data_IF_332366245936
#
_entry.id   IF_332366245936
#
_cell.length_a   1.000
_cell.length_b   1.000
_cell.length_c   1.000
_cell.angle_alpha   90.00
_cell.angle_beta   90.00
_cell.angle_gamma   90.00
#
_symmetry.space_group_name_H-M   'P 1'
#
loop_
_entity.id
_entity.type
_entity.pdbx_description
1 polymer ?
#
# COMPACT_ATOMS: atom_id res chain seq x y z
N UNK A 1 28.65 -25.94 -2.25
CA UNK A 1 27.74 -24.77 -2.48
C UNK A 1 25.80 -25.45 -3.17
N UNK A 2 24.76 -25.20 -1.99
CA UNK A 2 23.39 -25.03 -2.49
C UNK A 2 23.11 -23.78 -2.55
N UNK A 3 22.90 -23.70 -4.05
CA UNK A 3 21.96 -22.69 -4.74
C UNK A 3 20.49 -22.44 -3.92
N UNK A 4 20.28 -20.93 -3.97
CA UNK A 4 18.68 -20.16 -3.30
C UNK A 4 17.82 -21.81 -3.81
N UNK A 5 17.51 -22.31 -3.09
CA UNK A 5 15.77 -23.01 -3.69
C UNK A 5 14.73 -21.71 -3.80
N UNK A 6 14.41 -21.68 -4.64
CA UNK A 6 12.85 -20.94 -5.16
C UNK A 6 12.17 -22.21 -5.02
N UNK A 7 11.23 -21.62 -4.09
CA UNK A 7 9.32 -22.02 -4.44
C UNK A 7 8.53 -21.06 -4.68
N UNK A 8 8.13 -21.91 -5.88
CA UNK A 8 6.12 -21.00 -6.30
C UNK A 8 5.47 -21.32 -5.41
N UNK A 9 5.14 -20.32 -4.49
CA UNK A 9 4.11 -20.07 -3.98
C UNK A 9 2.88 -20.06 -3.94
N UNK A 10 2.42 -18.78 -5.14
CA UNK A 10 1.11 -18.68 -5.42
C UNK A 10 1.17 -18.70 -7.10
N UNK A 11 0.64 -18.85 -7.36
CA UNK A 11 0.03 -18.74 -9.23
C UNK A 11 -1.14 -18.00 -9.50
N UNK A 12 -1.27 -17.27 -10.62
CA UNK A 12 -2.64 -16.68 -11.02
C UNK A 12 -2.52 -16.61 -12.39
N UNK A 13 -3.29 -17.19 -12.97
CA UNK A 13 -3.48 -17.98 -14.41
C UNK A 13 -5.06 -16.84 -14.95
N UNK A 14 -4.53 -16.15 -15.83
CA UNK A 14 -5.80 -15.51 -16.77
C UNK A 14 -5.56 -15.68 -17.86
N UNK A 15 -6.54 -16.38 -18.83
CA UNK A 15 -6.24 -16.14 -19.89
C UNK A 15 -4.85 -17.32 -20.18
N UNK A 16 -3.94 -16.74 -21.18
CA UNK A 16 -2.84 -17.28 -21.80
C UNK A 16 -2.04 -16.96 -20.53
N UNK A 17 -2.15 -16.37 -19.45
CA UNK A 17 -1.13 -15.69 -18.95
C UNK A 17 -0.77 -16.03 -17.61
N UNK A 18 0.18 -16.23 -17.13
CA UNK A 18 0.21 -16.66 -15.65
C UNK A 18 1.39 -16.21 -14.77
N UNK A 19 1.43 -15.86 -14.00
CA UNK A 19 1.97 -14.73 -12.95
C UNK A 19 2.47 -15.52 -11.59
N UNK A 20 3.14 -15.72 -11.29
CA UNK A 20 3.87 -16.65 -10.36
C UNK A 20 4.58 -15.90 -9.37
N UNK A 21 4.51 -16.08 -8.00
CA UNK A 21 4.88 -15.24 -6.54
C UNK A 21 5.89 -16.33 -6.36
N UNK A 22 7.26 -16.31 -6.08
CA UNK A 22 7.77 -17.08 -5.67
C UNK A 22 8.69 -16.49 -4.60
N UNK A 23 9.16 -17.32 -3.19
CA UNK A 23 10.06 -17.03 -2.22
C UNK A 23 11.25 -17.68 -2.52
N UNK A 24 12.32 -16.95 -2.23
CA UNK A 24 13.37 -18.20 -2.29
C UNK A 24 14.16 -18.30 -0.68
N UNK A 25 15.02 -18.35 -0.41
CA UNK A 25 15.65 -19.07 0.84
C UNK A 25 16.10 -17.89 1.51
N UNK A 26 16.54 -16.55 1.21
CA UNK A 26 16.56 -15.52 1.87
C UNK A 26 15.55 -14.85 2.20
N UNK A 27 14.45 -15.37 2.03
CA UNK A 27 13.08 -14.43 2.54
C UNK A 27 12.47 -13.42 1.32
N UNK A 28 13.22 -12.57 0.46
CA UNK A 28 13.00 -12.38 -0.84
C UNK A 28 11.65 -13.03 -1.69
N UNK A 29 10.70 -12.09 -2.04
CA UNK A 29 9.73 -12.70 -2.95
C UNK A 29 10.44 -12.06 -4.41
N UNK A 30 9.87 -12.74 -5.48
CA UNK A 30 9.86 -12.46 -6.70
C UNK A 30 9.14 -12.62 -7.53
N UNK A 31 8.28 -11.72 -8.01
CA UNK A 31 7.01 -11.96 -9.35
C UNK A 31 7.80 -12.20 -10.81
N UNK A 32 7.27 -13.33 -11.26
CA UNK A 32 7.65 -14.41 -12.62
C UNK A 32 6.40 -14.03 -13.73
N UNK A 33 6.73 -13.82 -14.67
CA UNK A 33 5.89 -13.97 -15.65
C UNK A 33 6.71 -13.81 -17.17
N UNK A 34 6.61 -14.59 -18.19
CA UNK A 34 7.61 -14.71 -19.26
C UNK A 34 8.83 -15.12 -19.24
N UNK A 35 8.95 -15.90 -18.14
CA UNK A 35 10.70 -16.00 -18.20
C UNK A 35 11.31 -15.05 -17.21
N UNK A 36 10.40 -13.69 -16.94
CA UNK A 36 11.20 -12.93 -16.52
C UNK A 36 11.41 -13.04 -14.75
N UNK A 37 11.93 -12.18 -14.44
CA UNK A 37 12.00 -12.24 -12.68
C UNK A 37 11.73 -11.05 -12.44
N UNK A 38 11.39 -10.28 -11.10
CA UNK A 38 11.64 -8.58 -10.83
C UNK A 38 11.45 -9.06 -9.05
N UNK A 39 12.05 -8.51 -8.67
CA UNK A 39 11.71 -8.79 -6.84
C UNK A 39 10.82 -7.90 -6.27
N UNK A 40 9.76 -8.44 -5.43
CA UNK A 40 8.66 -8.10 -4.89
C UNK A 40 8.60 -6.62 -4.25
N UNK A 41 9.11 -5.71 -4.38
CA UNK A 41 9.57 -4.56 -3.33
C UNK A 41 8.40 -4.39 -2.41
N UNK A 42 8.79 -4.74 -1.00
CA UNK A 42 7.63 -4.04 0.32
C UNK A 42 7.78 -2.53 0.66
N UNK A 43 7.11 -2.22 0.47
CA UNK A 43 7.09 -0.68 1.08
C UNK A 43 7.11 -0.34 2.34
N UNK A 44 7.71 0.75 2.70
CA UNK A 44 7.72 0.75 3.89
C UNK A 44 6.54 2.20 4.00
N UNK A 45 6.38 2.56 5.47
CA UNK A 45 5.61 3.71 5.83
C UNK A 45 5.49 4.77 4.86
N UNK A 46 6.45 5.30 4.97
CA UNK A 46 7.04 6.56 3.97
C UNK A 46 6.86 6.78 2.39
N UNK A 47 7.14 5.35 1.92
CA UNK A 47 6.39 5.18 1.19
C UNK A 47 4.86 5.14 0.59
N UNK A 48 4.46 4.56 1.82
CA UNK A 48 2.75 4.80 1.83
C UNK A 48 2.38 5.88 1.78
N UNK A 49 2.84 6.90 2.54
CA UNK A 49 2.61 8.30 3.27
C UNK A 49 2.80 8.81 1.46
N UNK A 50 3.80 8.84 0.82
CA UNK A 50 4.27 9.90 0.00
C UNK A 50 3.42 9.28 -1.36
N UNK A 51 3.13 8.43 -1.92
CA UNK A 51 1.70 7.81 -2.31
C UNK A 51 0.70 8.79 -2.37
N UNK A 52 0.95 9.58 -1.18
CA UNK A 52 -1.00 10.59 -0.93
C UNK A 52 -0.85 11.69 -0.84
N UNK A 53 0.83 12.12 -0.68
CA UNK A 53 1.50 13.40 -0.98
C UNK A 53 0.51 14.45 0.44
N UNK A 54 0.35 13.73 1.34
CA UNK A 54 -0.51 14.40 2.19
C UNK A 54 -2.18 15.05 2.22
N UNK A 55 -2.50 14.32 1.00
CA UNK A 55 -3.34 15.21 0.53
C UNK A 55 -5.00 14.11 0.80
N UNK A 56 -4.50 12.31 1.04
CA UNK A 56 -5.41 12.14 1.12
C UNK A 56 -4.94 11.14 2.53
N UNK A 57 -5.91 10.55 2.81
CA UNK A 57 -5.47 9.30 3.43
C UNK A 57 -4.76 8.26 2.68
N UNK A 58 -3.46 7.54 3.45
CA UNK A 58 -2.76 6.63 2.59
C UNK A 58 -3.27 5.39 2.28
N UNK A 59 -3.18 4.58 1.24
CA UNK A 59 -3.66 3.39 0.42
C UNK A 59 -4.23 2.32 1.33
N UNK A 60 -5.06 1.86 1.45
CA UNK A 60 -5.09 0.21 1.85
C UNK A 60 -4.30 -0.47 1.51
N UNK A 61 -4.07 -1.48 2.25
CA UNK A 61 -3.24 -2.72 2.42
C UNK A 61 -3.18 -3.48 0.82
N UNK A 62 -4.26 -3.79 0.08
CA UNK A 62 -4.46 -4.09 -1.09
C UNK A 62 -4.01 -3.25 -1.81
N UNK A 63 -4.09 -1.69 -1.90
CA UNK A 63 -3.71 -0.51 -2.91
C UNK A 63 -2.24 -0.96 -2.81
N UNK A 64 -1.29 -0.93 -1.86
CA UNK A 64 -0.37 -1.14 -1.82
C UNK A 64 0.68 -2.61 -2.44
N UNK A 65 -0.12 -3.29 -2.18
CA UNK A 65 0.63 -4.59 -2.41
C UNK A 65 0.51 -4.51 -4.18
N UNK A 66 -0.73 -3.88 -4.92
CA UNK A 66 -1.24 -3.79 -6.37
C UNK A 66 0.14 -2.95 -6.90
N UNK A 67 0.19 -1.55 -6.46
CA UNK A 67 1.68 -0.63 -6.53
C UNK A 67 2.76 -1.57 -6.45
N UNK A 68 2.98 -2.45 -5.63
CA UNK A 68 4.01 -2.95 -5.81
C UNK A 68 4.32 -4.57 -6.98
N UNK A 69 2.75 -4.74 -7.10
CA UNK A 69 2.92 -5.41 -8.26
C UNK A 69 3.01 -5.26 -9.15
N UNK A 70 2.42 -4.40 -9.52
CA UNK A 70 2.72 -3.47 -10.58
C UNK A 70 4.07 -3.16 -11.20
N UNK A 71 4.89 -2.57 -10.43
CA UNK A 71 6.06 -1.91 -10.38
C UNK A 71 6.86 -3.13 -10.68
N UNK A 72 6.75 -4.35 -10.10
CA UNK A 72 7.59 -5.35 -10.62
C UNK A 72 7.13 -6.06 -12.18
N UNK A 73 6.31 -5.83 -12.45
CA UNK A 73 5.76 -6.01 -13.51
C UNK A 73 6.18 -4.74 -14.94
N UNK A 74 6.03 -4.14 -14.26
CA UNK A 74 7.22 -2.66 -15.18
C UNK A 74 8.36 -2.38 -15.23
N UNK A 75 9.17 -3.59 -13.93
CA UNK A 75 10.30 -3.22 -14.42
C UNK A 75 10.86 -4.68 -15.24
N UNK A 76 9.70 -5.65 -15.76
CA UNK A 76 10.54 -6.43 -16.72
C UNK A 76 9.99 -6.08 -17.63
N UNK A 77 9.45 -5.11 -17.88
CA UNK A 77 9.16 -4.33 -19.50
C UNK A 77 8.49 -5.43 -20.63
N UNK A 78 7.26 -6.03 -19.94
CA UNK A 78 6.04 -6.82 -19.70
C UNK A 78 4.98 -5.80 -20.16
N UNK A 79 4.28 -6.00 -21.34
CA UNK A 79 3.07 -5.06 -21.95
C UNK A 79 2.14 -5.67 -21.10
N UNK A 80 1.19 -5.45 -20.29
CA UNK A 80 0.45 -6.36 -19.53
C UNK A 80 -0.53 -5.23 -19.75
N UNK A 81 -2.08 -5.39 -19.85
CA UNK A 81 -3.25 -4.64 -19.52
C UNK A 81 -3.01 -3.92 -18.23
N UNK A 82 -3.30 -2.96 -17.79
CA UNK A 82 -3.82 -2.53 -16.42
C UNK A 82 -4.49 -3.39 -15.64
N UNK A 83 -6.09 -3.74 -16.85
CA UNK A 83 -6.96 -4.47 -16.24
C UNK A 83 -6.50 -5.72 -15.29
N UNK A 84 -5.64 -6.32 -16.41
CA UNK A 84 -5.04 -7.59 -16.01
C UNK A 84 -3.81 -8.11 -15.01
N UNK A 85 -3.28 -6.78 -15.00
CA UNK A 85 -2.61 -6.50 -13.80
C UNK A 85 -3.30 -6.44 -13.01
N UNK A 86 -4.37 -5.87 -12.19
CA UNK A 86 -5.27 -5.33 -11.55
C UNK A 86 -5.99 -6.89 -11.07
N UNK A 87 -6.80 -7.60 -11.88
CA UNK A 87 -7.48 -9.12 -11.79
C UNK A 87 -6.34 -9.95 -11.15
N UNK A 88 -5.01 -10.07 -11.66
CA UNK A 88 -3.78 -11.26 -10.89
C UNK A 88 -3.84 -10.60 -9.74
N UNK A 89 -3.18 -9.36 -9.21
CA UNK A 89 -3.24 -8.68 -8.38
C UNK A 89 -4.49 -8.95 -7.38
N UNK A 90 -5.26 -9.06 -7.36
CA UNK A 90 -6.77 -9.65 -6.55
C UNK A 90 -6.52 -11.17 -6.48
N UNK A 91 -6.53 -12.12 -7.42
CA UNK A 91 -5.90 -13.65 -7.36
C UNK A 91 -4.85 -13.78 -6.22
N UNK A 92 -3.95 -12.88 -6.56
CA UNK A 92 -2.51 -13.29 -5.71
C UNK A 92 -3.06 -12.38 -4.39
N UNK A 93 -3.43 -11.25 -4.19
CA UNK A 93 -4.05 -11.12 -2.50
C UNK A 93 -4.48 -12.09 -1.94
N UNK A 94 -5.36 -12.80 -2.87
CA UNK A 94 -6.69 -13.52 -2.25
C UNK A 94 -5.75 -14.46 -1.35
N UNK A 95 -5.11 -14.99 -2.01
CA UNK A 95 -3.80 -16.23 -1.94
C UNK A 95 -2.76 -16.24 -0.86
N UNK A 96 -2.33 -14.81 -0.85
CA UNK A 96 -1.50 -13.92 0.18
C UNK A 96 -1.94 -14.28 1.07
N UNK A 97 -2.95 -13.63 1.67
CA UNK A 97 -3.86 -13.61 2.54
C UNK A 97 -4.30 -14.76 3.41
N UNK A 98 -4.30 -15.94 2.61
CA UNK A 98 -4.55 -17.22 2.85
C UNK A 98 -3.17 -18.26 3.40
N UNK A 99 -2.31 -17.97 2.92
CA UNK A 99 -1.06 -18.75 2.23
C UNK A 99 0.51 -18.35 3.36
N UNK A 100 0.26 -17.16 3.15
CA UNK A 100 1.68 -16.11 3.62
C UNK A 100 0.89 -14.66 4.34
N UNK A 101 0.62 -15.21 5.60
CA UNK A 101 -0.07 -14.39 6.63
C UNK A 101 1.24 -13.57 6.97
N UNK A 102 2.20 -13.83 6.52
CA UNK A 102 3.57 -12.84 7.61
C UNK A 102 3.87 -11.61 6.20
N UNK A 103 3.66 -11.85 5.30
CA UNK A 103 3.77 -11.02 3.93
C UNK A 103 2.37 -10.72 3.74
N UNK A 104 1.00 -10.89 4.57
CA UNK A 104 -0.19 -10.15 4.19
C UNK A 104 -0.11 -8.92 5.39
N UNK A 105 0.19 -9.57 6.74
CA UNK A 105 0.36 -8.71 7.95
C UNK A 105 1.75 -7.50 7.68
N UNK A 106 2.37 -7.52 7.00
CA UNK A 106 3.23 -6.89 6.24
C UNK A 106 2.76 -5.47 5.98
N UNK A 107 2.27 -5.63 4.84
CA UNK A 107 1.70 -4.98 3.91
C UNK A 107 0.19 -4.02 4.56
N UNK A 108 -0.69 -4.93 5.94
CA UNK A 108 -1.56 -4.34 6.23
C UNK A 108 -1.38 -3.56 7.72
N UNK A 109 -0.38 -3.90 8.38
CA UNK A 109 1.30 -2.69 9.41
C UNK A 109 1.74 -1.61 8.34
N UNK A 110 1.81 -1.70 7.46
CA UNK A 110 2.66 -0.52 7.06
C UNK A 110 1.09 0.05 6.64
N UNK A 111 0.45 -0.04 5.76
CA UNK A 111 -0.70 0.99 5.67
C UNK A 111 -1.61 1.45 6.77
N UNK A 112 -1.84 0.44 8.46
CA UNK A 112 -2.06 0.94 9.37
C UNK A 112 -1.38 2.32 10.24
N UNK A 113 -0.37 1.69 9.73
CA UNK A 113 0.57 3.09 10.71
C UNK A 113 0.56 4.41 9.92
N UNK A 114 1.00 3.87 8.27
CA UNK A 114 0.84 5.17 7.61
C UNK A 114 -0.37 5.81 7.91
N UNK A 115 -1.85 5.71 8.21
CA UNK A 115 -2.98 6.08 8.35
C UNK A 115 -3.10 6.69 9.85
N UNK A 116 -2.38 5.88 10.51
CA UNK A 116 -2.32 6.51 12.57
C UNK A 116 -1.41 7.66 12.42
N UNK A 117 -0.31 7.43 10.95
CA UNK A 117 0.64 8.77 10.70
C UNK A 117 0.01 9.71 10.55
N UNK A 118 -0.59 9.78 9.62
CA UNK A 118 -1.74 10.61 8.97
C UNK A 118 -2.42 11.30 10.09
N UNK A 119 -3.23 10.43 9.85
CA UNK A 119 -4.29 11.17 11.29
C UNK A 119 -3.76 11.76 12.32
N UNK A 120 -2.59 11.69 12.84
CA UNK A 120 -1.59 11.96 13.96
C UNK A 120 -1.53 13.38 13.45
N UNK A 121 -1.12 14.01 12.23
CA UNK A 121 -0.47 14.79 11.51
C UNK A 121 -1.38 15.66 11.05
N UNK A 122 -3.15 15.50 10.78
CA UNK A 122 -3.79 16.22 10.76
C UNK A 122 -4.44 16.24 11.96
N UNK A 123 -4.39 15.84 12.99
CA UNK A 123 -4.91 15.88 14.63
C UNK A 123 -4.41 17.34 14.57
N UNK A 124 -2.86 17.18 14.69
CA UNK A 124 -1.79 17.87 15.17
C UNK A 124 -2.31 19.31 14.48
N UNK A 125 -2.29 19.62 13.39
CA UNK A 125 -3.12 20.55 12.16
C UNK A 125 -4.41 21.16 12.86
N UNK A 126 -5.12 20.50 12.74
CA UNK A 126 -6.75 20.66 13.86
C UNK A 126 -6.60 21.21 15.05
N UNK A 127 -5.70 20.81 15.80
CA UNK A 127 -5.26 21.55 17.22
C UNK A 127 -4.60 22.81 16.76
N UNK A 128 -3.69 22.70 16.10
CA UNK A 128 -3.07 24.27 15.98
C UNK A 128 -4.37 25.09 15.18
N UNK A 129 -4.99 24.80 14.60
CA UNK A 129 -5.94 25.69 13.78
C UNK A 129 -7.00 26.34 15.10
N UNK A 130 -7.23 25.26 15.57
CA UNK A 130 -8.34 25.17 16.61
C UNK A 130 -7.66 26.24 17.53
N UNK A 131 -6.49 25.83 18.37
CA UNK A 131 -6.14 27.46 19.28
C UNK A 131 -5.92 28.40 18.53
N UNK A 132 -5.90 28.73 17.35
CA UNK A 132 -5.42 29.94 16.64
C UNK A 132 -6.88 30.54 16.64
N UNK A 133 -7.65 29.65 16.44
CA UNK A 133 -9.42 30.12 16.46
C UNK A 133 -9.65 30.84 17.85
N UNK A 134 -9.67 29.91 18.77
CA UNK A 134 -9.50 30.20 19.97
C UNK A 134 -8.95 32.03 20.53
N UNK A 135 -7.72 32.34 20.00
CA UNK A 135 -7.09 33.36 20.26
C UNK A 135 -7.78 34.39 19.91
N UNK A 136 -8.70 34.12 18.37
CA UNK A 136 -9.53 35.38 17.61
C UNK A 136 -10.68 35.56 18.28
N UNK A 137 -11.26 34.53 18.98
CA UNK A 137 -12.37 34.24 19.99
C UNK A 137 -12.32 35.45 21.32
N UNK A 138 -11.36 35.14 21.81
CA UNK A 138 -11.01 35.76 23.02
C UNK A 138 -10.83 37.35 23.02
N UNK A 139 -10.66 37.84 21.38
CA UNK A 139 -10.17 39.02 21.07
C UNK A 139 -11.69 40.01 20.40
N UNK A 140 -12.52 38.99 19.79
CA UNK A 140 -14.01 39.18 19.34
C UNK A 140 -15.09 38.46 19.58
N UNK A 141 -15.98 38.78 20.23
CA UNK A 141 -17.23 37.79 20.03
C UNK A 141 -17.10 36.55 19.08
N UNK A 142 -17.25 35.82 19.35
CA UNK A 142 -17.53 34.67 18.35
C UNK A 142 -19.02 34.76 17.74
N UNK A 143 -18.90 34.39 16.62
CA UNK A 143 -20.97 33.76 16.25
C UNK A 143 -20.67 32.78 16.38
N UNK A 144 -21.95 32.43 17.33
CA UNK A 144 -22.15 30.77 17.48
C UNK A 144 -22.66 29.85 16.62
N UNK A 145 -22.83 30.49 15.02
CA UNK A 145 -22.85 29.53 13.88
C UNK A 145 -22.39 28.79 13.50
N UNK A 146 -20.74 29.22 13.99
CA UNK A 146 -19.91 28.43 13.70
C UNK A 146 -19.30 27.08 13.53
N UNK A 147 -20.03 27.37 15.02
CA UNK A 147 -20.00 25.69 15.33
C UNK A 147 -20.47 24.87 14.68
N UNK A 148 -21.08 24.68 14.06
CA UNK A 148 -21.85 23.69 13.03
C UNK A 148 -21.39 23.51 12.02
N UNK A 149 -20.76 23.87 11.46
CA UNK A 149 -19.64 23.78 10.17
C UNK A 149 -18.60 23.00 10.22
N UNK A 150 -18.74 22.45 11.92
CA UNK A 150 -17.34 21.20 11.71
C UNK A 150 -18.08 19.90 12.32
N UNK A 151 -19.07 19.86 12.24
CA UNK A 151 -19.80 18.56 12.27
C UNK A 151 -19.34 17.03 11.36
#
# INVERSE_FOLDING_TARGET
MSFPQHFTLLTSSILEETISLIQCDLGYYYIECHDKKSILRTPDVDDALGISNGRRSPPKSFILFRKSFQSSISEMCLKIERAQISKHATNMWGYIKESQPHLWHYFKNVSEEATDRYNTANLKIFMFDMNSYRSSENKSRLNPHNSHEYS
#
